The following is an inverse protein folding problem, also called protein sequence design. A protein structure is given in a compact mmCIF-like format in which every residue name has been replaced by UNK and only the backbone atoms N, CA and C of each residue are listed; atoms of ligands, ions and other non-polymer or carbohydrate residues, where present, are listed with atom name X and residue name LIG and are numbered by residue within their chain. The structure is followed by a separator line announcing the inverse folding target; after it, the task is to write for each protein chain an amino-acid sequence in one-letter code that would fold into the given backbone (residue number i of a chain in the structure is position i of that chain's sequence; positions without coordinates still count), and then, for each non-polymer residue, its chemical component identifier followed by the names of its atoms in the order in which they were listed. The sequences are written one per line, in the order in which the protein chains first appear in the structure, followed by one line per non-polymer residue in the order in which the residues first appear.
data_IF_323752954553
#
_entry.id   IF_323752954553
#
_cell.length_a   1.000
_cell.length_b   1.000
_cell.length_c   1.000
_cell.angle_alpha   90.00
_cell.angle_beta   90.00
_cell.angle_gamma   90.00
#
_symmetry.space_group_name_H-M   'P 1'
#
loop_
_entity.id
_entity.type
_entity.pdbx_description
1 polymer ?
#
# COMPACT_ATOMS: atom_id res chain seq x y z
N UNK A 1 0.87 3.01 -16.98
CA UNK A 1 1.16 3.93 -15.27
C UNK A 1 2.51 4.07 -15.54
N UNK A 2 3.09 4.98 -15.01
CA UNK A 2 4.79 4.93 -15.37
C UNK A 2 5.27 6.02 -14.23
N UNK A 3 4.93 6.73 -14.03
CA UNK A 3 5.36 7.65 -12.96
C UNK A 3 4.78 7.48 -11.38
N UNK A 4 5.82 7.16 -10.02
CA UNK A 4 5.25 6.90 -9.02
C UNK A 4 4.68 5.34 -9.28
N UNK A 5 5.67 4.42 -9.59
CA UNK A 5 4.98 2.89 -9.07
C UNK A 5 4.69 2.48 -8.10
N UNK A 6 3.80 1.47 -7.71
CA UNK A 6 2.91 0.90 -6.47
C UNK A 6 3.78 -0.14 -6.40
N UNK A 7 4.87 -0.03 -4.94
CA UNK A 7 5.14 -0.89 -4.07
C UNK A 7 4.40 -2.05 -3.03
N UNK A 8 4.30 -2.89 -3.00
CA UNK A 8 3.79 -3.37 -1.88
C UNK A 8 4.73 -4.60 -1.08
N UNK A 9 4.20 -4.47 -0.09
CA UNK A 9 4.79 -5.60 0.93
C UNK A 9 4.45 -6.57 0.76
N UNK A 10 5.35 -8.18 0.82
CA UNK A 10 4.66 -9.49 1.53
C UNK A 10 4.44 -9.73 2.83
N UNK A 11 2.91 -9.58 2.92
CA UNK A 11 2.09 -9.52 4.30
C UNK A 11 2.76 -10.46 5.20
N UNK A 12 3.49 -11.79 5.10
CA UNK A 12 4.10 -12.42 6.12
C UNK A 12 5.48 -11.63 6.31
N UNK A 13 5.98 -10.52 5.65
CA UNK A 13 6.79 -10.03 6.31
C UNK A 13 6.74 -8.72 7.21
N UNK A 14 5.31 -8.34 7.38
CA UNK A 14 4.46 -7.34 7.92
C UNK A 14 4.30 -7.60 9.45
N UNK A 15 5.01 -6.98 10.08
CA UNK A 15 4.74 -7.68 11.93
C UNK A 15 3.73 -6.13 12.53
N UNK A 16 3.49 -6.63 13.86
CA UNK A 16 2.50 -5.87 14.39
C UNK A 16 3.36 -4.70 14.84
N UNK A 17 4.64 -5.38 15.74
CA UNK A 17 5.84 -4.17 16.28
C UNK A 17 6.53 -3.23 15.21
N UNK A 18 5.81 -3.34 13.75
CA UNK A 18 6.57 -2.16 12.76
C UNK A 18 5.14 -1.20 12.65
N UNK A 19 4.13 -1.84 13.20
CA UNK A 19 2.99 -0.39 12.60
C UNK A 19 2.95 0.70 13.12
N UNK A 20 2.57 1.54 13.15
CA UNK A 20 2.39 2.78 13.92
C UNK A 20 1.19 3.78 13.53
N UNK A 21 0.61 3.86 14.92
CA UNK A 21 -0.87 4.47 15.14
C UNK A 21 -0.39 5.89 14.13
N UNK A 22 -1.05 6.15 12.92
CA UNK A 22 -0.81 7.12 12.49
C UNK A 22 -2.39 7.59 11.63
N UNK A 23 -2.82 9.09 11.64
CA UNK A 23 -3.60 10.23 11.24
C UNK A 23 -3.81 9.90 9.67
N UNK A 24 -5.20 9.62 9.13
CA UNK A 24 -5.44 9.51 7.90
C UNK A 24 -6.14 11.08 7.57
N UNK A 25 -5.51 11.59 6.38
CA UNK A 25 -5.53 12.50 5.87
C UNK A 25 -6.38 12.31 4.90
N UNK A 26 -7.18 13.14 3.84
CA UNK A 26 -7.11 12.99 2.78
C UNK A 26 -6.58 13.78 1.08
N UNK A 27 -5.98 14.98 1.84
CA UNK A 27 -5.10 16.17 0.92
C UNK A 27 -3.88 16.48 1.99
N UNK A 28 -2.73 17.28 1.81
CA UNK A 28 -1.88 17.84 2.34
C UNK A 28 -2.60 19.66 2.93
N UNK A 29 -2.22 19.30 4.29
CA UNK A 29 -2.85 20.90 4.75
C UNK A 29 -4.52 20.63 5.35
N UNK A 30 -5.41 19.57 4.83
CA UNK A 30 -6.85 19.29 5.39
C UNK A 30 -6.66 19.16 6.53
N UNK A 31 -7.58 18.65 7.67
CA UNK A 31 -7.88 18.28 9.07
C UNK A 31 -7.88 16.61 8.62
N UNK A 32 -7.15 16.17 9.66
CA UNK A 32 -7.13 14.46 9.56
C UNK A 32 -8.37 13.89 9.79
N UNK A 33 -8.90 12.72 8.92
CA UNK A 33 -10.01 12.11 9.57
C UNK A 33 -10.21 11.64 11.03
N UNK A 34 -11.84 11.26 11.28
CA UNK A 34 -11.39 10.84 12.83
C UNK A 34 -11.28 9.12 12.35
N UNK A 35 -10.43 8.87 11.99
CA UNK A 35 -9.97 7.41 11.42
C UNK A 35 -8.24 7.16 12.07
N UNK A 36 -8.17 6.03 12.48
CA UNK A 36 -6.43 5.95 13.13
C UNK A 36 -6.23 4.69 11.21
N UNK A 37 -5.05 5.15 10.78
CA UNK A 37 -4.43 4.29 9.85
C UNK A 37 -3.37 3.79 10.58
N UNK A 38 -2.92 2.87 9.77
CA UNK A 38 -1.51 2.10 10.47
C UNK A 38 -0.43 2.44 9.34
N UNK A 39 0.38 3.34 9.55
CA UNK A 39 2.25 3.50 8.85
C UNK A 39 2.48 2.36 9.53
N UNK A 40 3.72 1.80 8.41
CA UNK A 40 4.84 0.83 8.53
C UNK A 40 6.40 1.32 8.96
N UNK A 41 6.76 1.16 9.72
CA UNK A 41 7.83 1.46 9.91
C UNK A 41 8.90 0.59 9.43
N UNK A 42 10.50 1.15 9.03
CA UNK A 42 11.24 0.25 8.42
C UNK A 42 11.66 -0.80 9.04
N UNK A 43 11.53 -1.97 8.81
CA UNK A 43 12.32 -3.02 8.91
C UNK A 43 12.80 -3.79 7.63
N UNK A 44 14.21 -4.31 7.52
CA UNK A 44 14.92 -4.89 6.51
C UNK A 44 14.50 -6.59 6.42
N UNK A 45 13.76 -6.84 7.31
CA UNK A 45 13.30 -8.37 6.89
C UNK A 45 12.27 -8.44 5.73
N UNK A 46 11.17 -7.17 5.86
CA UNK A 46 10.01 -6.72 4.88
C UNK A 46 11.06 -6.57 3.57
N UNK A 47 10.43 -7.65 3.03
CA UNK A 47 9.97 -7.97 1.07
C UNK A 47 9.38 -7.29 0.02
N UNK A 48 10.13 -6.09 -0.08
CA UNK A 48 9.33 -5.31 -0.87
C UNK A 48 9.23 -6.06 -2.76
N UNK A 49 7.79 -5.79 -3.69
CA UNK A 49 8.01 -5.83 -4.74
C UNK A 49 7.09 -5.02 -5.31
N UNK A 50 7.58 -4.46 -6.74
CA UNK A 50 6.34 -3.99 -7.56
C UNK A 50 6.48 -4.03 -8.79
N UNK A 51 5.33 -3.81 -9.15
CA UNK A 51 4.68 -3.99 -10.60
C UNK A 51 4.49 -2.84 -11.46
N UNK A 52 5.87 -2.65 -11.86
CA UNK A 52 5.96 -1.93 -13.39
C UNK A 52 4.91 -1.73 -14.61
N UNK A 53 4.70 -0.40 -14.53
CA UNK A 53 4.04 -0.43 -16.12
C UNK A 53 2.44 -0.65 -16.06
N UNK A 54 1.81 -1.28 -15.04
CA UNK A 54 0.61 -1.75 -14.69
C UNK A 54 -0.57 -1.07 -15.48
N UNK A 55 -1.23 -1.68 -15.99
CA UNK A 55 -2.00 -1.57 -17.09
C UNK A 55 -3.91 -1.43 -16.69
N UNK A 56 -4.33 -0.60 -17.20
CA UNK A 56 -6.07 -0.94 -16.80
C UNK A 56 -7.16 -2.00 -16.22
N UNK A 57 -6.52 -3.14 -17.22
CA UNK A 57 -7.21 -4.29 -16.86
C UNK A 57 -6.11 -5.15 -16.30
N UNK A 58 -5.27 -4.82 -15.49
CA UNK A 58 -4.82 -5.26 -14.18
C UNK A 58 -4.94 -4.79 -12.74
N UNK A 59 -5.18 -5.97 -12.12
CA UNK A 59 -5.76 -5.65 -10.48
C UNK A 59 -4.63 -6.42 -9.72
N UNK A 60 -4.12 -5.49 -8.15
CA UNK A 60 -3.81 -6.25 -7.32
C UNK A 60 -4.27 -6.63 -6.54
N UNK A 61 -4.71 -7.56 -5.48
CA UNK A 61 -5.31 -7.45 -4.37
C UNK A 61 -4.54 -7.87 -3.01
N UNK A 62 -4.91 -6.96 -2.30
CA UNK A 62 -4.17 -6.79 -0.88
C UNK A 62 -5.05 -7.78 -0.26
N UNK A 63 -5.01 -8.19 0.68
CA UNK A 63 -5.48 -8.82 1.91
C UNK A 63 -4.72 -8.29 2.91
N UNK A 64 -6.13 -6.79 3.72
CA UNK A 64 -5.22 -6.73 4.24
C UNK A 64 -5.86 -7.01 5.87
N UNK A 65 -6.60 -7.68 6.02
CA UNK A 65 -7.51 -8.68 7.39
C UNK A 65 -7.55 -9.79 7.54
N UNK A 66 -7.76 -10.65 8.04
CA UNK A 66 -8.69 -11.59 8.03
C UNK A 66 -9.03 -12.42 9.64
N UNK A 67 -10.30 -12.80 9.74
CA UNK A 67 -10.44 -13.27 10.89
C UNK A 67 -9.51 -14.33 11.73
N UNK A 68 -9.10 -15.29 11.06
CA UNK A 68 -8.22 -16.31 11.27
C UNK A 68 -6.49 -16.14 11.41
N UNK A 69 -6.39 -15.67 12.66
CA UNK A 69 -5.61 -14.81 13.14
C UNK A 69 -3.96 -15.52 12.98
N UNK A 70 -3.81 -16.70 12.47
CA UNK A 70 -2.76 -17.39 11.99
C UNK A 70 -2.77 -17.17 11.03
N UNK A 71 -3.37 -15.95 9.94
CA UNK A 71 -2.79 -15.53 8.60
C UNK A 71 -1.92 -14.12 8.74
N UNK A 72 -1.18 -13.56 7.61
CA UNK A 72 -0.95 -11.97 7.64
C UNK A 72 -2.33 -11.18 7.97
N UNK A 73 -2.26 -10.18 8.84
CA UNK A 73 -3.30 -9.49 9.40
C UNK A 73 -3.10 -7.81 8.38
N UNK A 74 -2.05 -7.68 8.05
CA UNK A 74 -1.39 -6.78 7.41
C UNK A 74 -0.68 -6.52 6.37
N UNK A 75 -0.94 -5.78 4.88
CA UNK A 75 -0.42 -5.38 3.96
C UNK A 75 0.21 -4.51 3.70
N UNK A 76 1.43 -3.90 3.43
CA UNK A 76 2.18 -2.15 3.33
C UNK A 76 2.14 -2.28 1.89
N UNK A 77 1.51 -1.15 1.35
CA UNK A 77 1.84 -0.48 0.14
C UNK A 77 1.91 0.87 0.21
N UNK A 78 3.07 1.23 -1.03
CA UNK A 78 3.40 2.54 -0.86
C UNK A 78 3.82 2.91 -2.52
N UNK A 79 3.80 4.19 -3.10
CA UNK A 79 4.09 4.82 -4.20
C UNK A 79 5.64 5.07 -3.45
N UNK A 80 6.59 4.93 -4.26
CA UNK A 80 8.00 5.38 -4.50
C UNK A 80 8.34 6.10 -5.73
N UNK A 81 9.11 6.88 -5.49
CA UNK A 81 10.22 7.52 -6.90
C UNK A 81 11.01 6.60 -7.42
N UNK A 82 10.56 6.01 -9.07
CA UNK A 82 11.50 5.22 -9.48
C UNK A 82 12.96 5.94 -10.47
N UNK A 83 13.82 5.90 -10.12
CA UNK A 83 14.94 6.76 -10.77
C UNK A 83 14.97 6.66 -12.35
N UNK A 84 14.20 4.77 -12.57
CA UNK A 84 14.44 5.10 -14.14
C UNK A 84 12.75 5.67 -14.69
N UNK A 85 12.50 6.18 -13.79
CA UNK A 85 10.99 7.06 -14.36
C UNK A 85 11.27 8.17 -15.51
N UNK A 86 10.47 8.10 -16.82
CA UNK A 86 11.40 8.92 -17.82
C UNK A 86 10.69 10.32 -17.13
N UNK A 87 11.19 11.45 -18.10
CA UNK A 87 10.40 13.02 -17.72
C UNK A 87 9.52 13.26 -17.97
N UNK A 88 8.94 12.29 -19.26
CA UNK A 88 7.79 12.89 -20.03
C UNK A 88 6.37 11.69 -19.31
N UNK A 89 7.48 11.11 -18.10
CA UNK A 89 5.83 10.05 -17.76
C UNK A 89 5.07 10.64 -17.31
N UNK A 90 3.92 9.62 -17.80
CA UNK A 90 2.49 10.45 -17.35
C UNK A 90 2.09 10.65 -15.70
N UNK A 91 1.48 10.66 -15.13
CA UNK A 91 0.83 10.74 -13.74
C UNK A 91 0.45 9.58 -13.58
N UNK A 92 0.53 8.58 -12.36
CA UNK A 92 -0.40 7.52 -12.05
C UNK A 92 -1.65 7.81 -11.25
N UNK A 93 -2.42 7.26 -11.83
CA UNK A 93 -3.94 7.48 -11.35
C UNK A 93 -4.49 6.38 -10.71
N UNK A 94 -4.40 5.95 -9.62
CA UNK A 94 -5.33 4.63 -8.56
C UNK A 94 -6.46 4.86 -8.40
N UNK A 95 -6.88 3.60 -8.20
CA UNK A 95 -8.78 3.15 -7.72
C UNK A 95 -8.41 2.39 -7.45
N UNK A 96 -8.99 2.55 -5.63
CA UNK A 96 -9.30 1.70 -4.39
C UNK A 96 -10.46 1.05 -4.48
N UNK A 97 -10.69 0.06 -4.68
CA UNK A 97 -12.04 -0.74 -3.82
C UNK A 97 -11.44 -1.37 -2.96
N UNK A 98 -12.10 -1.64 -1.75
CA UNK A 98 -12.48 -2.51 -0.84
C UNK A 98 -13.47 -3.30 -0.59
N UNK A 99 -13.42 -5.16 -0.50
CA UNK A 99 -14.31 -5.65 -0.23
C UNK A 99 -14.11 -5.96 1.22
N UNK A 100 -15.29 -6.87 1.84
CA UNK A 100 -15.14 -7.75 2.56
C UNK A 100 -16.06 -8.69 2.37
N UNK A 101 -15.37 -10.03 2.21
CA UNK A 101 -16.00 -11.50 2.57
C UNK A 101 -16.50 -12.26 3.46
N UNK A 102 -17.67 -13.01 3.08
CA UNK A 102 -18.77 -13.18 4.32
C UNK A 102 -18.98 -14.65 3.51
N UNK A 103 -18.63 -15.65 4.73
CA UNK A 103 -18.90 -16.91 4.07
C UNK A 103 -19.22 -17.94 5.53
#
# INVERSE_FOLDING_TARGET
MESFPLAVCDARTVFERDLIPTGVGTRPGEPLLPRTGLGVRFNPEQRWAYFPQMRADEALILKMWDTDQNQPQWAAHTAFEDPTTPEDALPRVSLDARFLVLY
#
